data_IF_223559162034
#
_entry.id   IF_223559162034
#
_cell.length_a   1.000
_cell.length_b   1.000
_cell.length_c   1.000
_cell.angle_alpha   90.00
_cell.angle_beta   90.00
_cell.angle_gamma   90.00
#
_symmetry.space_group_name_H-M   'P 1'
#
loop_
_entity.id
_entity.type
_entity.pdbx_description
1 polymer ?
#
# COMPACT_ATOMS: atom_id res chain seq x y z
N UNK A 1 26.57 -9.03 43.93
CA UNK A 1 27.63 -8.78 42.21
C UNK A 1 29.02 -8.91 42.28
N UNK A 2 29.81 -9.88 42.06
CA UNK A 2 31.34 -9.89 42.01
C UNK A 2 31.79 -8.66 41.12
N UNK A 3 32.67 -8.13 41.39
CA UNK A 3 33.03 -7.21 39.90
C UNK A 3 34.41 -8.27 39.90
N UNK A 4 34.04 -8.27 38.26
CA UNK A 4 35.16 -8.58 37.97
C UNK A 4 36.17 -8.48 37.89
N UNK A 5 37.46 -8.66 38.62
CA UNK A 5 38.86 -7.85 38.73
C UNK A 5 39.29 -8.00 37.44
N UNK A 6 39.98 -6.86 36.97
CA UNK A 6 40.91 -6.12 36.16
C UNK A 6 41.43 -7.46 35.39
N UNK A 7 42.02 -7.93 36.35
CA UNK A 7 43.58 -8.97 35.65
C UNK A 7 42.69 -10.12 35.79
N UNK A 8 41.50 -10.84 36.15
CA UNK A 8 41.12 -11.90 36.04
C UNK A 8 40.04 -11.70 34.08
N UNK A 9 39.94 -10.82 33.81
CA UNK A 9 39.37 -10.45 32.61
C UNK A 9 40.54 -10.12 31.30
N UNK A 10 42.18 -9.76 31.75
CA UNK A 10 43.17 -9.63 30.92
C UNK A 10 43.03 -11.47 31.05
N UNK A 11 43.90 -11.96 31.82
CA UNK A 11 43.93 -13.77 31.71
C UNK A 11 42.75 -14.39 31.03
N UNK A 12 41.61 -14.00 31.28
CA UNK A 12 40.44 -14.43 30.24
C UNK A 12 40.34 -14.02 28.91
N UNK A 13 40.99 -13.05 28.25
CA UNK A 13 40.79 -12.18 27.10
C UNK A 13 42.07 -12.70 26.46
N UNK A 14 43.20 -12.86 27.47
CA UNK A 14 44.35 -13.70 26.53
C UNK A 14 44.14 -14.83 26.33
N UNK A 15 43.22 -16.14 26.96
CA UNK A 15 42.66 -17.30 27.03
C UNK A 15 42.23 -17.36 26.02
N UNK A 16 40.83 -16.48 25.54
CA UNK A 16 40.16 -16.43 24.23
C UNK A 16 40.76 -15.83 22.94
N UNK A 17 41.45 -15.06 23.13
CA UNK A 17 42.27 -14.45 22.01
C UNK A 17 42.29 -15.56 20.85
N UNK A 18 43.00 -16.72 21.03
CA UNK A 18 43.31 -17.49 19.74
C UNK A 18 42.11 -18.34 18.89
N UNK A 19 41.08 -17.97 20.11
CA UNK A 19 39.60 -18.39 19.89
C UNK A 19 38.63 -17.47 19.17
N UNK A 20 39.04 -16.40 19.68
CA UNK A 20 38.23 -15.03 18.69
C UNK A 20 39.11 -14.93 17.40
N UNK A 21 40.40 -15.15 17.27
CA UNK A 21 40.91 -15.11 15.46
C UNK A 21 40.61 -16.45 15.26
N UNK A 22 40.35 -17.52 15.29
CA UNK A 22 39.99 -18.33 14.71
C UNK A 22 38.33 -18.32 13.96
N UNK A 23 38.07 -18.03 15.15
CA UNK A 23 36.30 -17.47 14.82
C UNK A 23 36.20 -16.42 13.90
N UNK A 24 37.39 -15.10 14.08
CA UNK A 24 37.21 -14.49 13.14
C UNK A 24 37.62 -14.86 11.74
N UNK A 25 38.82 -15.00 11.46
CA UNK A 25 39.15 -15.86 10.29
C UNK A 25 38.35 -16.88 9.47
N UNK A 26 37.45 -17.56 10.28
CA UNK A 26 36.70 -18.89 9.84
C UNK A 26 34.81 -17.39 9.62
N UNK A 27 34.85 -16.77 10.14
CA UNK A 27 33.66 -15.56 9.46
C UNK A 27 34.26 -15.02 8.12
N UNK A 28 35.57 -14.45 8.10
CA UNK A 28 35.93 -13.88 6.92
C UNK A 28 36.16 -14.62 5.89
N UNK A 29 36.24 -16.22 6.22
CA UNK A 29 36.09 -16.92 5.07
C UNK A 29 35.36 -17.51 4.39
N UNK A 30 33.62 -17.44 5.21
CA UNK A 30 32.64 -17.52 5.02
C UNK A 30 32.05 -16.51 4.20
N UNK A 31 32.49 -15.64 4.74
CA UNK A 31 31.77 -14.18 3.94
C UNK A 31 32.17 -14.26 2.33
N UNK A 32 33.61 -14.38 2.31
CA UNK A 32 34.77 -14.45 0.88
C UNK A 32 34.33 -15.41 0.23
N UNK A 33 33.41 -16.68 0.30
CA UNK A 33 32.94 -17.89 -0.30
C UNK A 33 31.40 -17.04 -0.80
N UNK A 34 30.46 -16.51 0.32
CA UNK A 34 29.73 -15.99 0.01
C UNK A 34 29.62 -15.05 -1.47
N UNK A 35 30.44 -14.17 -1.18
CA UNK A 35 30.86 -12.88 -2.26
C UNK A 35 30.93 -13.83 -3.64
N UNK A 36 32.07 -14.49 -3.67
CA UNK A 36 32.47 -15.14 -5.01
C UNK A 36 31.63 -15.82 -5.63
N UNK A 37 30.04 -16.60 -4.81
CA UNK A 37 29.21 -17.14 -5.28
C UNK A 37 28.32 -16.30 -5.41
N UNK A 38 28.09 -15.20 -5.62
CA UNK A 38 27.13 -14.08 -5.93
C UNK A 38 27.70 -13.17 -6.83
N UNK A 39 29.13 -12.70 -6.76
CA UNK A 39 29.60 -11.90 -7.49
C UNK A 39 29.44 -11.92 -8.80
N UNK A 40 29.06 -13.23 -9.68
CA UNK A 40 29.05 -13.03 -11.57
C UNK A 40 27.46 -12.71 -11.60
N UNK A 41 26.73 -12.98 -10.91
CA UNK A 41 25.79 -12.62 -10.82
C UNK A 41 25.36 -11.10 -10.87
N UNK A 42 25.66 -10.17 -9.69
CA UNK A 42 25.80 -9.09 -9.07
C UNK A 42 27.06 -8.29 -10.36
N UNK A 43 27.29 -8.56 -10.69
CA UNK A 43 28.70 -7.97 -11.62
C UNK A 43 27.67 -7.78 -13.13
N UNK A 44 27.24 -8.44 -13.25
CA UNK A 44 26.35 -8.71 -14.64
C UNK A 44 24.76 -7.45 -14.68
N UNK A 45 24.32 -7.78 -13.18
CA UNK A 45 22.73 -7.56 -13.42
C UNK A 45 22.65 -6.34 -12.48
N UNK A 46 23.66 -5.62 -11.29
CA UNK A 46 23.64 -4.48 -10.74
C UNK A 46 24.84 -3.92 -10.73
N UNK A 47 24.78 -2.72 -11.42
CA UNK A 47 25.93 -1.64 -11.58
C UNK A 47 25.75 -0.96 -10.37
N UNK A 48 25.16 -0.48 -9.48
CA UNK A 48 24.92 0.42 -8.52
C UNK A 48 25.40 0.19 -7.17
N UNK A 49 26.83 0.62 -6.65
CA UNK A 49 27.84 -0.08 -5.58
C UNK A 49 27.09 -0.75 -4.52
N UNK A 50 26.65 0.24 -4.08
CA UNK A 50 25.63 0.65 -2.88
C UNK A 50 24.39 -0.66 -2.79
N UNK A 51 23.62 -0.78 -3.96
CA UNK A 51 22.82 -2.04 -4.21
C UNK A 51 23.54 -3.50 -3.99
N UNK A 52 24.99 -3.80 -4.17
CA UNK A 52 25.83 -4.71 -4.35
C UNK A 52 26.07 -4.97 -3.26
N UNK A 53 26.39 -4.06 -2.20
CA UNK A 53 26.14 -3.94 -0.73
C UNK A 53 24.97 -4.75 0.10
N UNK A 54 23.86 -4.50 -0.20
CA UNK A 54 22.60 -4.59 0.02
C UNK A 54 22.52 -6.26 -0.19
N UNK A 55 22.53 -6.81 -1.34
CA UNK A 55 22.80 -8.18 -1.97
C UNK A 55 24.18 -9.18 -1.38
N UNK A 56 25.24 -8.64 -0.88
CA UNK A 56 25.58 -9.00 -0.07
C UNK A 56 25.22 -9.45 1.17
N UNK A 57 24.67 -8.05 1.95
CA UNK A 57 24.13 -8.22 3.09
C UNK A 57 23.12 -9.49 3.06
N UNK A 58 22.37 -9.50 2.38
CA UNK A 58 21.01 -10.97 2.17
C UNK A 58 21.66 -11.74 1.82
N UNK A 59 22.99 -12.10 1.07
CA UNK A 59 23.32 -13.53 0.70
C UNK A 59 23.89 -14.17 1.78
N UNK A 60 24.69 -13.04 2.83
CA UNK A 60 25.47 -13.49 3.69
C UNK A 60 24.13 -13.75 4.94
N UNK A 61 23.22 -13.46 5.08
CA UNK A 61 22.41 -13.43 5.78
C UNK A 61 21.40 -15.22 5.79
N UNK A 62 20.89 -14.90 4.09
CA UNK A 62 20.47 -16.46 3.68
C UNK A 62 21.49 -17.61 3.94
N UNK A 63 22.39 -17.46 3.68
CA UNK A 63 23.78 -18.55 3.83
C UNK A 63 23.87 -18.67 5.62
N UNK A 64 23.90 -18.18 6.26
CA UNK A 64 23.50 -18.12 7.32
C UNK A 64 22.67 -18.97 7.63
N UNK A 65 21.07 -18.65 7.44
CA UNK A 65 19.93 -19.47 7.86
C UNK A 65 19.71 -20.76 7.41
N UNK A 66 20.79 -20.93 6.02
CA UNK A 66 20.45 -22.57 5.39
C UNK A 66 21.66 -23.04 6.29
N UNK A 67 22.88 -22.42 7.02
CA UNK A 67 23.76 -23.33 7.83
C UNK A 67 23.23 -23.36 9.56
N UNK A 68 22.67 -23.18 9.36
CA UNK A 68 22.17 -22.93 11.08
C UNK A 68 20.78 -24.00 11.14
N UNK A 69 20.06 -24.32 9.68
CA UNK A 69 18.65 -24.38 9.96
C UNK A 69 18.21 -25.52 8.73
N UNK A 70 17.10 -25.93 9.07
CA UNK A 70 17.07 -27.04 8.10
C UNK A 70 16.33 -26.46 6.48
N UNK A 71 17.14 -27.10 5.49
CA UNK A 71 16.33 -26.16 4.06
C UNK A 71 14.95 -25.57 3.95
N UNK A 72 13.62 -26.41 4.80
CA UNK A 72 12.54 -25.85 4.58
C UNK A 72 12.03 -25.02 5.05
N UNK A 73 12.68 -24.94 6.67
CA UNK A 73 12.53 -23.48 7.46
C UNK A 73 13.36 -22.44 6.83
N UNK A 74 14.84 -22.75 6.61
CA UNK A 74 15.67 -21.95 5.66
C UNK A 74 15.17 -21.33 4.74
N UNK A 75 14.48 -22.13 3.89
CA UNK A 75 13.62 -21.49 2.90
C UNK A 75 12.30 -20.40 3.44
N UNK A 76 11.23 -20.56 3.87
CA UNK A 76 10.31 -20.16 5.05
C UNK A 76 10.96 -18.59 5.24
N UNK A 77 12.17 -18.94 5.72
CA UNK A 77 12.81 -17.59 6.93
C UNK A 77 13.24 -16.78 5.70
N UNK A 78 14.14 -17.17 4.47
CA UNK A 78 14.11 -16.62 3.26
C UNK A 78 13.46 -15.44 2.37
N UNK A 79 11.82 -16.46 2.36
CA UNK A 79 10.63 -15.88 1.97
C UNK A 79 10.55 -14.12 2.94
N UNK A 80 10.88 -14.19 4.36
CA UNK A 80 10.77 -13.22 4.57
C UNK A 80 11.32 -11.80 4.49
N UNK A 81 13.08 -12.96 4.19
CA UNK A 81 13.96 -11.68 4.13
C UNK A 81 13.71 -10.96 2.75
N UNK A 82 13.56 -11.51 1.61
CA UNK A 82 13.17 -11.15 0.36
C UNK A 82 12.50 -10.13 0.54
N UNK A 83 11.07 -10.15 1.47
CA UNK A 83 10.41 -8.94 1.05
C UNK A 83 10.91 -7.96 1.83
N UNK A 84 11.74 -8.01 3.29
CA UNK A 84 12.04 -6.93 3.83
C UNK A 84 12.98 -6.15 2.49
N UNK A 85 13.96 -7.02 2.05
CA UNK A 85 14.81 -6.46 1.08
C UNK A 85 14.32 -5.74 -0.20
N UNK A 86 13.12 -6.21 -0.87
CA UNK A 86 12.41 -5.53 -1.58
C UNK A 86 11.55 -4.23 -1.16
N UNK A 87 11.20 -3.85 0.10
CA UNK A 87 10.94 -2.99 0.71
C UNK A 87 12.27 -1.76 0.65
N UNK A 88 13.39 -2.42 0.54
CA UNK A 88 14.89 -1.60 0.20
C UNK A 88 14.98 -1.11 -1.29
N UNK A 89 14.46 -1.19 -2.00
CA UNK A 89 14.54 -1.32 -3.41
C UNK A 89 15.33 -2.73 -4.10
N UNK A 90 15.25 -3.55 -3.71
CA UNK A 90 16.26 -5.25 -4.23
C UNK A 90 14.80 -5.66 -5.06
N UNK A 91 15.67 -6.54 -6.23
CA UNK A 91 14.54 -6.82 -6.93
C UNK A 91 14.33 -8.20 -6.69
N UNK A 92 13.15 -9.22 -6.78
CA UNK A 92 12.79 -10.10 -6.08
C UNK A 92 13.45 -11.22 -6.65
N UNK A 93 13.34 -10.96 -8.36
CA UNK A 93 13.94 -12.33 -9.20
C UNK A 93 15.61 -12.66 -8.70
N UNK A 94 16.27 -11.47 -8.38
CA UNK A 94 17.54 -11.39 -8.36
C UNK A 94 17.86 -12.02 -6.66
N UNK A 95 16.96 -11.97 -5.63
CA UNK A 95 17.56 -11.81 -4.42
C UNK A 95 16.40 -13.77 -4.36
N UNK A 96 15.60 -14.39 -5.03
CA UNK A 96 15.23 -15.66 -5.53
C UNK A 96 16.86 -16.03 -6.35
N UNK A 97 17.34 -15.89 -7.30
CA UNK A 97 17.86 -16.42 -7.81
C UNK A 97 19.24 -16.44 -6.87
N UNK A 98 19.70 -15.81 -5.80
CA UNK A 98 20.56 -15.74 -5.27
C UNK A 98 20.27 -16.99 -4.26
N UNK A 99 19.19 -16.78 -3.75
CA UNK A 99 18.32 -17.84 -2.41
C UNK A 99 18.62 -19.41 -3.40
N UNK A 100 18.86 -19.42 -4.84
CA UNK A 100 19.13 -20.59 -5.46
C UNK A 100 20.06 -21.26 -5.36
N UNK A 101 20.70 -20.71 -5.16
CA UNK A 101 22.41 -20.52 -4.99
C UNK A 101 22.95 -21.78 -4.37
N UNK A 102 21.89 -21.11 -2.90
CA UNK A 102 22.37 -21.54 -1.58
C UNK A 102 21.61 -22.37 -1.44
N UNK A 103 20.73 -23.51 -2.21
CA UNK A 103 19.62 -24.56 -2.13
C UNK A 103 18.55 -24.22 -1.58
N UNK A 104 18.18 -22.80 -1.51
CA UNK A 104 16.69 -22.70 -0.49
C UNK A 104 15.70 -22.50 -1.41
N UNK A 105 14.39 -22.61 -1.81
CA UNK A 105 13.01 -22.57 -2.11
C UNK A 105 12.19 -21.28 -1.59
N UNK A 106 12.47 -20.04 -1.58
CA UNK A 106 11.29 -18.91 -0.76
C UNK A 106 10.02 -19.14 -1.68
N UNK A 107 9.93 -19.34 -2.78
CA UNK A 107 8.89 -18.81 -3.84
C UNK A 107 8.06 -19.62 -3.58
N UNK A 108 7.27 -20.95 -2.88
CA UNK A 108 6.03 -21.04 -2.25
C UNK A 108 5.56 -20.33 -1.26
N UNK A 109 6.55 -20.16 0.10
CA UNK A 109 5.67 -19.27 0.91
C UNK A 109 5.99 -17.67 0.87
N UNK A 110 6.59 -17.06 -0.24
CA UNK A 110 6.16 -15.72 -1.08
C UNK A 110 4.76 -16.32 -1.97
N UNK A 111 4.38 -16.82 -2.71
CA UNK A 111 3.37 -16.99 -2.87
C UNK A 111 2.37 -16.95 -2.06
N UNK A 112 2.56 -18.04 -0.95
CA UNK A 112 1.42 -18.08 0.40
C UNK A 112 1.66 -16.47 1.33
N UNK A 113 2.20 -15.68 1.07
CA UNK A 113 2.20 -14.30 1.76
C UNK A 113 1.91 -12.90 0.80
N UNK A 114 2.78 -13.25 -0.27
CA UNK A 114 1.62 -12.47 -1.35
C UNK A 114 0.39 -12.13 -0.86
N UNK A 115 -0.14 -10.77 -0.70
CA UNK A 115 -1.33 -10.97 -0.33
C UNK A 115 -2.45 -11.41 -1.02
N UNK A 116 -2.88 -12.57 -0.57
CA UNK A 116 -3.43 -13.43 -1.84
C UNK A 116 -4.68 -12.13 -2.36
N UNK A 117 -4.38 -12.15 -3.49
CA UNK A 117 -5.04 -12.25 -4.64
C UNK A 117 -6.84 -12.49 -4.29
N UNK A 118 -6.89 -13.53 -4.13
CA UNK A 118 -8.19 -13.97 -2.77
C UNK A 118 -8.59 -13.44 -2.38
N UNK A 119 -7.74 -12.74 -1.35
CA UNK A 119 -8.52 -12.02 -0.41
C UNK A 119 -8.77 -10.79 -0.59
N UNK A 120 -8.40 -9.91 -1.75
CA UNK A 120 -8.70 -8.96 -2.24
C UNK A 120 -9.94 -9.04 -3.21
N UNK A 121 -9.99 -9.68 -4.50
CA UNK A 121 -11.31 -10.58 -4.54
C UNK A 121 -12.11 -10.76 -4.42
N UNK A 122 -11.71 -12.00 -3.07
CA UNK A 122 -12.82 -12.44 -2.19
C UNK A 122 -13.65 -11.38 -0.82
N UNK A 123 -12.81 -10.15 -0.69
CA UNK A 123 -13.47 -9.17 -0.01
C UNK A 123 -14.37 -8.53 -1.29
N UNK A 124 -13.33 -8.04 -2.36
CA UNK A 124 -14.36 -7.71 -3.28
C UNK A 124 -15.91 -8.58 -3.43
N UNK A 125 -15.28 -9.67 -3.88
CA UNK A 125 -16.67 -10.53 -4.23
C UNK A 125 -17.35 -10.58 -3.03
N UNK A 126 -17.24 -10.27 -1.79
CA UNK A 126 -18.36 -10.52 -0.70
C UNK A 126 -18.74 -8.88 -0.46
N UNK A 127 -18.02 -8.19 -0.79
CA UNK A 127 -18.75 -6.70 -1.21
C UNK A 127 -19.55 -6.59 -2.19
N UNK A 128 -19.63 -7.24 -3.16
CA UNK A 128 -20.40 -7.25 -4.08
C UNK A 128 -21.04 -8.49 -3.97
N UNK A 129 -21.63 -9.39 -3.58
CA UNK A 129 -21.89 -10.07 -3.13
C UNK A 129 -22.77 -9.72 -1.80
N UNK A 130 -22.61 -8.77 -0.53
CA UNK A 130 -22.83 -8.29 0.28
C UNK A 130 -23.67 -6.70 -0.18
N UNK A 131 -23.51 -5.84 -0.90
CA UNK A 131 -23.87 -5.00 -1.57
C UNK A 131 -24.64 -5.18 -2.88
N UNK A 132 -24.59 -6.43 -3.29
CA UNK A 132 -25.24 -6.81 -4.99
C UNK A 132 -24.14 -6.13 -5.90
N UNK A 133 -24.04 -6.95 -7.58
CA UNK A 133 -23.59 -7.00 -8.74
C UNK A 133 -24.63 -5.49 -9.44
N UNK A 134 -25.59 -5.32 -8.90
CA UNK A 134 -26.26 -4.04 -8.88
C UNK A 134 -25.82 -2.63 -7.78
N UNK A 135 -25.22 -3.13 -6.86
CA UNK A 135 -24.80 -2.00 -5.75
C UNK A 135 -24.16 -0.63 -5.95
N UNK A 136 -25.27 0.23 -6.47
CA UNK A 136 -25.42 1.71 -5.64
C UNK A 136 -26.18 1.74 -5.04
N UNK A 137 -26.22 3.48 -4.61
CA UNK A 137 -27.01 3.43 -3.84
C UNK A 137 -27.26 5.43 -4.04
N UNK A 138 -28.80 5.13 -3.69
CA UNK A 138 -29.18 6.77 -4.00
C UNK A 138 -28.94 7.52 -2.77
N UNK A 139 -28.22 8.78 -2.88
CA UNK A 139 -28.27 9.19 -1.44
C UNK A 139 -28.94 10.87 -1.81
N UNK A 140 -30.33 10.56 -1.01
CA UNK A 140 -31.18 11.90 -1.27
C UNK A 140 -30.24 12.88 -0.70
N UNK A 141 -29.73 13.98 -1.24
CA UNK A 141 -29.36 15.48 -1.17
C UNK A 141 -30.79 16.47 -0.31
N UNK A 142 -31.83 16.45 -1.13
CA UNK A 142 -32.92 16.88 -0.95
C UNK A 142 -34.14 17.06 -1.65
N UNK A 143 -35.18 17.21 -1.29
CA UNK A 143 -36.08 17.25 -2.09
C UNK A 143 -37.27 18.12 -1.65
N UNK A 144 -38.02 18.60 -3.11
CA UNK A 144 -38.22 19.94 -3.03
C UNK A 144 -38.39 21.27 -1.73
N UNK A 145 -36.72 21.06 -1.52
CA UNK A 145 -36.41 21.99 -0.64
C UNK A 145 -35.53 23.34 -1.36
N UNK A 146 -35.80 24.55 -0.42
CA UNK A 146 -34.93 25.56 -0.41
C UNK A 146 -33.62 25.39 -0.32
N UNK A 147 -32.48 25.47 -1.55
CA UNK A 147 -30.77 25.04 -1.04
C UNK A 147 -30.51 26.53 -1.01
N UNK A 148 -31.02 27.62 -1.10
CA UNK A 148 -30.20 29.17 -1.41
C UNK A 148 -28.78 29.35 -0.16
N UNK A 149 -29.66 28.97 1.34
CA UNK A 149 -28.58 28.31 2.38
C UNK A 149 -27.36 27.27 2.05
N UNK A 150 -27.50 26.86 0.78
CA UNK A 150 -26.65 25.36 1.09
C UNK A 150 -27.24 24.25 1.42
N UNK A 151 -27.12 23.27 1.25
CA UNK A 151 -27.22 22.04 1.68
C UNK A 151 -26.66 20.75 1.05
N UNK A 152 -25.91 20.31 1.85
CA UNK A 152 -24.42 19.45 2.55
C UNK A 152 -24.89 17.55 2.41
N UNK A 153 -24.51 16.95 1.56
CA UNK A 153 -24.59 15.05 2.14
C UNK A 153 -23.30 14.57 2.28
N UNK A 154 -23.10 13.77 3.06
CA UNK A 154 -21.73 12.92 2.92
C UNK A 154 -22.33 11.81 1.37
N UNK A 155 -21.00 11.71 0.70
CA UNK A 155 -20.99 10.43 -0.19
C UNK A 155 -20.14 9.25 0.47
N UNK A 156 -20.08 8.55 -0.33
CA UNK A 156 -19.06 7.37 -0.36
C UNK A 156 -18.43 7.13 -0.78
N UNK A 157 -17.22 6.19 -1.23
CA UNK A 157 -16.27 5.94 -1.74
C UNK A 157 -16.73 5.05 -3.40
N UNK A 158 -17.42 5.68 -4.40
CA UNK A 158 -18.13 5.30 -5.23
C UNK A 158 -16.95 5.22 -6.18
N UNK A 159 -16.95 4.43 -7.69
CA UNK A 159 -16.26 4.30 -8.64
C UNK A 159 -16.61 5.36 -9.53
N UNK A 160 -18.00 5.69 -9.40
CA UNK A 160 -18.70 6.40 -10.50
C UNK A 160 -19.59 7.20 -9.54
N UNK A 161 -20.22 8.48 -10.02
CA UNK A 161 -21.82 8.90 -9.26
C UNK A 161 -21.82 9.79 -10.28
N UNK A 162 -22.93 9.75 -10.63
CA UNK A 162 -24.32 10.64 -11.17
C UNK A 162 -25.42 11.11 -9.92
N UNK A 163 -25.38 12.83 -10.38
CA UNK A 163 -25.76 13.43 -9.65
C UNK A 163 -26.81 14.66 -10.53
N UNK A 164 -28.37 14.30 -10.02
CA UNK A 164 -29.70 14.27 -10.57
C UNK A 164 -30.22 15.57 -10.04
N UNK A 165 -30.51 16.54 -11.13
CA UNK A 165 -30.76 17.65 -10.28
C UNK A 165 -32.14 18.21 -10.73
N UNK A 166 -33.37 18.32 -10.26
CA UNK A 166 -34.53 18.84 -10.93
C UNK A 166 -35.23 20.83 -10.32
N UNK A 167 -35.63 21.52 -10.85
CA UNK A 167 -35.80 22.48 -10.26
C UNK A 167 -37.58 22.87 -10.47
N UNK A 168 -37.88 23.32 -9.95
CA UNK A 168 -39.02 23.75 -10.29
C UNK A 168 -39.07 25.14 -10.81
N UNK A 169 -37.95 26.00 -11.14
CA UNK A 169 -37.75 27.61 -11.80
C UNK A 169 -36.62 27.86 -12.05
N UNK A 170 -36.50 28.76 -12.22
CA UNK A 170 -35.32 29.18 -13.41
C UNK A 170 -34.30 29.71 -11.72
N UNK A 171 -33.02 28.99 -11.72
CA UNK A 171 -32.10 28.79 -10.75
C UNK A 171 -30.93 28.73 -11.10
N UNK A 172 -29.80 29.22 -10.88
CA UNK A 172 -28.43 28.75 -10.36
C UNK A 172 -28.01 28.00 -9.38
N UNK A 173 -27.18 26.88 -9.68
CA UNK A 173 -26.82 26.00 -8.94
C UNK A 173 -25.04 25.49 -8.87
N UNK A 174 -24.66 26.57 -7.57
CA UNK A 174 -23.22 25.88 -7.15
C UNK A 174 -22.97 24.59 -6.15
N UNK A 175 -22.50 23.88 -7.04
CA UNK A 175 -21.76 22.59 -6.29
C UNK A 175 -20.68 22.77 -5.74
N UNK A 176 -20.16 22.11 -4.93
CA UNK A 176 -19.15 21.85 -4.39
C UNK A 176 -18.47 20.98 -3.75
N UNK A 177 -17.56 20.17 -3.66
CA UNK A 177 -16.99 19.01 -3.48
C UNK A 177 -16.02 19.00 -2.29
N UNK A 178 -15.99 17.83 -1.39
CA UNK A 178 -15.55 17.96 -0.17
C UNK A 178 -14.31 16.94 -0.37
N UNK A 179 -13.12 16.76 0.12
CA UNK A 179 -12.22 15.25 0.15
C UNK A 179 -12.03 14.74 1.37
N UNK A 180 -12.39 15.83 2.42
CA UNK A 180 -12.09 15.87 3.64
C UNK A 180 -13.06 15.81 5.03
N UNK A 181 -14.22 15.27 5.06
CA UNK A 181 -15.32 15.47 5.59
C UNK A 181 -15.79 16.79 5.42
N UNK A 182 -16.18 17.75 5.17
CA UNK A 182 -16.88 18.92 4.77
C UNK A 182 -16.01 20.19 5.03
N UNK A 183 -14.57 19.79 5.56
CA UNK A 183 -13.64 20.89 6.02
C UNK A 183 -13.23 21.89 4.72
N UNK A 184 -12.69 21.64 3.61
CA UNK A 184 -12.23 22.03 2.22
C UNK A 184 -13.10 21.86 1.19
N UNK A 185 -13.70 23.09 0.47
CA UNK A 185 -14.99 22.68 -0.42
C UNK A 185 -13.81 23.36 -1.83
N UNK A 186 -14.29 22.63 -2.77
CA UNK A 186 -13.57 22.93 -3.94
C UNK A 186 -14.80 22.78 -5.27
N UNK A 187 -14.98 23.82 -5.99
CA UNK A 187 -15.83 23.42 -6.69
C UNK A 187 -15.73 23.03 -8.60
N UNK A 188 -16.24 22.27 -8.57
CA UNK A 188 -15.45 21.31 -9.70
C UNK A 188 -16.36 22.43 -10.99
N UNK A 189 -15.41 22.08 -12.44
CA UNK A 189 -15.78 21.96 -13.63
C UNK A 189 -17.20 22.66 -14.09
N UNK A 190 -17.96 21.52 -13.67
CA UNK A 190 -19.77 21.53 -13.82
C UNK A 190 -20.02 22.17 -13.38
N UNK A 191 -19.56 22.79 -12.70
CA UNK A 191 -20.33 24.18 -11.67
C UNK A 191 -20.10 25.61 -11.91
N UNK A 192 -21.19 26.74 -12.29
CA UNK A 192 -22.17 26.64 -11.80
C UNK A 192 -23.08 25.77 -12.68
N UNK A 193 -24.30 25.18 -12.48
CA UNK A 193 -25.42 24.21 -13.18
C UNK A 193 -26.81 25.40 -13.45
N UNK A 194 -26.90 26.00 -14.71
CA UNK A 194 -27.77 27.41 -14.75
C UNK A 194 -28.98 26.82 -15.56
N UNK A 195 -30.24 26.80 -14.57
CA UNK A 195 -31.50 26.15 -14.82
C UNK A 195 -32.21 27.66 -15.87
N UNK A 196 -32.90 28.22 -16.84
CA UNK A 196 -33.24 29.20 -17.32
C UNK A 196 -35.12 28.74 -17.24
N UNK A 197 -35.21 27.73 -16.29
CA UNK A 197 -36.70 27.60 -16.55
C UNK A 197 -36.78 25.85 -15.86
N UNK A 198 -38.19 25.52 -15.35
CA UNK A 198 -38.42 24.65 -14.48
C UNK A 198 -37.61 23.49 -15.50
N UNK A 199 -36.81 22.31 -14.93
CA UNK A 199 -36.28 21.26 -15.34
C UNK A 199 -35.30 20.39 -15.03
N UNK A 200 -34.58 19.47 -15.50
CA UNK A 200 -34.09 18.58 -14.84
C UNK A 200 -32.63 18.68 -15.62
N UNK A 201 -31.45 18.50 -15.04
CA UNK A 201 -30.07 17.83 -15.38
C UNK A 201 -29.52 16.87 -14.49
N UNK A 202 -28.66 16.23 -15.53
CA UNK A 202 -27.96 15.03 -15.07
C UNK A 202 -26.63 15.48 -15.77
N UNK A 203 -25.29 15.26 -14.29
CA UNK A 203 -24.06 15.22 -14.52
C UNK A 203 -23.62 13.72 -13.52
N UNK A 204 -22.76 13.60 -14.63
CA UNK A 204 -21.67 12.40 -14.29
C UNK A 204 -20.08 13.26 -13.66
N UNK A 205 -20.07 12.40 -12.46
CA UNK A 205 -19.04 12.60 -11.59
C UNK A 205 -17.50 11.84 -11.03
N UNK A 206 -16.72 11.83 -11.51
CA UNK A 206 -15.84 11.10 -11.76
C UNK A 206 -14.63 11.36 -10.54
N UNK A 207 -14.53 12.23 -9.28
CA UNK A 207 -14.20 12.82 -8.60
C UNK A 207 -14.33 11.98 -6.60
N UNK A 208 -13.18 11.90 -6.36
CA UNK A 208 -13.06 10.86 -5.08
C UNK A 208 -13.63 11.88 -4.16
N UNK A 209 -14.55 12.20 -4.04
CA UNK A 209 -15.31 13.54 -2.63
C UNK A 209 -16.28 12.67 -1.39
N UNK A 210 -15.82 13.09 0.04
CA UNK A 210 -16.19 12.37 0.65
C UNK A 210 -17.74 13.50 1.30
N UNK A 211 -17.96 14.45 0.69
CA UNK A 211 -19.24 15.40 0.74
C UNK A 211 -19.51 15.73 -0.54
N UNK A 212 -20.92 16.01 -0.47
CA UNK A 212 -21.40 17.41 -1.56
C UNK A 212 -21.85 18.43 -0.55
N UNK A 213 -21.99 19.80 -1.07
CA UNK A 213 -22.45 20.45 -0.82
C UNK A 213 -23.40 21.12 -2.10
N UNK A 214 -25.04 21.91 -2.10
CA UNK A 214 -25.63 22.84 -3.37
C UNK A 214 -25.94 23.78 -2.70
N UNK A 215 -25.57 25.22 -3.06
CA UNK A 215 -26.62 26.24 -3.12
C UNK A 215 -27.07 26.97 -4.21
N UNK A 216 -28.53 27.23 -4.07
CA UNK A 216 -29.11 28.17 -5.07
C UNK A 216 -28.69 29.93 -4.84
N UNK A 217 -28.78 30.16 -6.23
CA UNK A 217 -29.06 31.52 -6.08
C UNK A 217 -30.29 31.92 -5.51
N UNK A 218 -31.58 31.30 -5.51
CA UNK A 218 -32.54 32.15 -5.13
C UNK A 218 -33.97 30.61 -4.17
N UNK A 219 -34.55 31.21 -3.60
CA UNK A 219 -35.64 29.95 -3.36
C UNK A 219 -36.18 29.43 -4.03
N UNK A 220 -35.99 29.38 -5.07
CA UNK A 220 -36.98 27.73 -6.23
C UNK A 220 -36.36 26.56 -5.45
N UNK A 221 -37.44 25.82 -5.68
CA UNK A 221 -37.38 24.56 -4.71
C UNK A 221 -37.01 23.83 -5.74
N UNK A 222 -35.89 22.85 -5.22
CA UNK A 222 -35.10 21.70 -5.98
C UNK A 222 -35.10 20.18 -5.51
N UNK A 223 -34.55 19.31 -5.87
CA UNK A 223 -35.20 17.92 -5.80
C UNK A 223 -33.47 17.45 -6.39
N UNK A 224 -32.75 17.01 -5.05
CA UNK A 224 -31.16 16.35 -5.94
C UNK A 224 -30.92 15.26 -5.07
N UNK A 225 -30.46 14.37 -6.01
CA UNK A 225 -29.61 12.81 -5.32
C UNK A 225 -28.89 12.66 -6.14
N UNK A 226 -27.96 11.30 -5.28
CA UNK A 226 -27.19 11.59 -5.69
C UNK A 226 -27.04 9.62 -6.41
N UNK A 227 -26.70 9.13 -7.18
CA UNK A 227 -26.38 7.74 -7.23
C UNK A 227 -24.99 7.17 -7.60
N UNK A 228 -24.32 6.45 -6.57
CA UNK A 228 -23.22 5.93 -6.82
C UNK A 228 -23.20 4.52 -6.84
N UNK A 229 -22.21 4.31 -7.76
CA UNK A 229 -21.86 2.84 -8.18
C UNK A 229 -20.46 2.54 -7.33
N UNK A 230 -20.47 1.10 -6.41
CA UNK A 230 -19.28 0.63 -6.29
C UNK A 230 -18.39 -0.32 -7.31
#
# INVERSE_FOLDING_TARGET
>A
MAKTEPELFEVAYRASRSIQVQLGSQAQREHDMVIAKIKPLLDERVQNPYLKMCYVSYAATIYYLRKNLGRQLASREAAGQILKWEFRGLERDLMLEIAKLFDLDPEPTLSELAMPADITESLKQALRETVGEEAGETVNICREADISKGVSAPLKNYERWTLYLKTAGAITIYIYLSPDGGVNWYQPEESPVIFNAAGDKLIEFGYDATNIKLVGSNSNKVTAQVRGVF
#
